data_IF_639837608776
#
_entry.id   IF_639837608776
#
_cell.length_a   1.000
_cell.length_b   1.000
_cell.length_c   1.000
_cell.angle_alpha   90.00
_cell.angle_beta   90.00
_cell.angle_gamma   90.00
#
_symmetry.space_group_name_H-M   'P 1'
#
loop_
_entity.id
_entity.type
_entity.pdbx_description
1 polymer ?
#
# COMPACT_ATOMS: atom_id res chain seq x y z
N UNK A 1 -16.96 10.23 -20.64
CA UNK A 1 -15.88 11.08 -19.85
C UNK A 1 -15.54 9.86 -18.31
N UNK A 2 -14.84 9.35 -18.26
CA UNK A 2 -14.65 8.79 -16.97
C UNK A 2 -14.29 9.70 -15.53
N UNK A 3 -15.20 9.12 -14.82
CA UNK A 3 -15.39 10.18 -13.68
C UNK A 3 -13.44 9.86 -12.54
N UNK A 4 -13.53 10.92 -11.93
CA UNK A 4 -11.68 10.65 -11.04
C UNK A 4 -12.56 9.77 -10.48
N UNK A 5 -13.27 9.14 -9.56
CA UNK A 5 -13.21 7.60 -8.93
C UNK A 5 -12.47 6.81 -9.63
N UNK A 6 -13.59 6.69 -10.70
CA UNK A 6 -13.23 5.39 -12.28
C UNK A 6 -12.00 5.25 -12.38
N UNK A 7 -11.24 6.84 -12.41
CA UNK A 7 -9.74 6.84 -13.16
C UNK A 7 -8.83 6.43 -11.61
N UNK A 8 -9.39 6.56 -10.43
CA UNK A 8 -8.52 6.40 -9.88
C UNK A 8 -8.80 4.73 -9.30
N UNK A 9 -10.02 3.89 -9.49
CA UNK A 9 -10.09 2.93 -9.87
C UNK A 9 -8.89 2.18 -10.33
N UNK A 10 -8.60 2.48 -11.60
CA UNK A 10 -7.96 1.91 -12.88
C UNK A 10 -6.55 2.26 -12.45
N UNK A 11 -6.41 2.89 -11.79
CA UNK A 11 -4.95 3.31 -11.64
C UNK A 11 -4.31 2.04 -10.77
N UNK A 12 -5.57 2.00 -9.77
CA UNK A 12 -5.28 0.69 -8.26
C UNK A 12 -5.15 -0.32 -8.76
N UNK A 13 -6.34 -0.73 -10.26
CA UNK A 13 -6.27 -1.87 -10.71
C UNK A 13 -4.83 -1.95 -10.98
N UNK A 14 -4.08 -0.94 -12.48
CA UNK A 14 -2.96 -1.41 -12.47
C UNK A 14 -1.09 -1.67 -11.33
N UNK A 15 -1.40 -0.97 -10.43
CA UNK A 15 -0.50 -1.21 -9.07
C UNK A 15 -1.23 -2.36 -9.24
N UNK A 16 -2.29 -2.83 -8.66
CA UNK A 16 -2.42 -4.36 -8.10
C UNK A 16 -1.57 -5.68 -9.15
N UNK A 17 -1.88 -5.51 -10.18
CA UNK A 17 -1.48 -6.20 -11.26
C UNK A 17 0.01 -6.39 -11.52
N UNK A 18 0.61 -5.14 -11.12
CA UNK A 18 2.11 -4.71 -11.33
C UNK A 18 2.48 -5.59 -9.74
N UNK A 19 2.41 -5.56 -8.31
CA UNK A 19 3.10 -5.65 -7.03
C UNK A 19 2.53 -7.01 -6.70
N UNK A 20 1.14 -7.37 -6.98
CA UNK A 20 0.85 -8.38 -6.23
C UNK A 20 1.09 -9.63 -7.21
N UNK A 21 1.43 -9.82 -8.29
CA UNK A 21 2.08 -11.14 -9.17
C UNK A 21 0.70 -11.89 -9.17
N UNK A 22 -0.15 -11.41 -9.84
CA UNK A 22 -1.48 -12.51 -10.77
C UNK A 22 -1.15 -13.97 -10.77
N UNK A 23 -1.01 -14.42 -9.65
CA UNK A 23 -1.04 -15.83 -10.22
C UNK A 23 -2.02 -16.45 -10.07
N UNK A 24 -2.59 -16.89 -11.42
CA UNK A 24 -3.55 -17.52 -11.74
C UNK A 24 -4.01 -18.79 -10.72
N UNK A 25 -5.69 -18.80 -10.42
CA UNK A 25 -5.63 -20.12 -9.73
C UNK A 25 -5.79 -21.22 -10.89
N UNK A 26 -4.41 -22.22 -10.94
CA UNK A 26 -4.65 -23.40 -11.86
C UNK A 26 -5.69 -24.34 -11.21
N UNK A 27 -6.66 -24.30 -12.14
CA UNK A 27 -7.20 -26.22 -11.95
C UNK A 27 -6.62 -26.66 -13.14
N UNK A 28 -7.14 -28.12 -13.35
CA UNK A 28 -7.26 -29.20 -14.33
C UNK A 28 -7.08 -29.06 -15.94
N UNK A 29 -8.19 -28.31 -15.76
CA UNK A 29 -8.99 -27.39 -17.14
C UNK A 29 -9.09 -26.04 -17.24
N UNK A 30 -9.05 -25.31 -16.52
CA UNK A 30 -9.19 -23.76 -16.06
C UNK A 30 -8.18 -23.34 -15.16
N UNK A 31 -8.07 -21.48 -15.95
CA UNK A 31 -6.84 -20.88 -15.07
C UNK A 31 -8.22 -19.72 -14.66
N UNK A 32 -8.05 -19.20 -13.52
CA UNK A 32 -8.49 -18.29 -12.85
C UNK A 32 -7.85 -17.05 -12.64
N UNK A 33 -8.31 -15.88 -12.93
CA UNK A 33 -7.32 -15.21 -12.62
C UNK A 33 -8.42 -14.16 -11.61
N UNK A 34 -7.77 -13.81 -9.83
CA UNK A 34 -8.86 -13.15 -9.29
C UNK A 34 -8.14 -11.84 -9.77
N UNK A 35 -9.09 -10.84 -10.23
CA UNK A 35 -9.05 -9.23 -9.90
C UNK A 35 -9.57 -8.74 -8.65
N UNK A 36 -9.42 -8.17 -7.51
CA UNK A 36 -9.40 -7.53 -6.52
C UNK A 36 -10.49 -6.62 -6.99
N UNK A 37 -11.89 -6.62 -5.89
CA UNK A 37 -12.22 -5.74 -6.17
C UNK A 37 -11.65 -4.13 -5.26
N UNK A 38 -11.65 -2.99 -6.27
CA UNK A 38 -11.23 -2.31 -5.64
C UNK A 38 -11.47 -1.54 -3.97
N UNK A 39 -12.92 -1.30 -4.39
CA UNK A 39 -13.47 -0.51 -2.81
C UNK A 39 -14.85 -2.14 -2.67
N UNK A 40 -14.62 -2.24 -0.75
CA UNK A 40 -15.82 -2.84 -0.93
C UNK A 40 -16.77 -1.86 0.58
N UNK A 41 -18.09 -1.33 -0.19
CA UNK A 41 -18.66 -0.63 0.13
C UNK A 41 -17.86 0.98 0.12
N UNK A 42 -18.04 1.59 1.49
CA UNK A 42 -17.21 2.48 1.10
C UNK A 42 -15.18 2.74 1.60
N UNK A 43 -14.72 1.61 1.81
CA UNK A 43 -13.89 1.32 2.36
C UNK A 43 -12.80 0.67 0.58
N UNK A 44 -11.22 1.36 1.21
CA UNK A 44 -10.45 1.08 0.37
C UNK A 44 -10.03 -0.59 0.62
N UNK A 45 -10.00 -1.88 -0.60
CA UNK A 45 -9.89 -3.21 -0.04
C UNK A 45 -8.61 -3.39 0.65
N UNK A 46 -8.66 -3.84 1.52
CA UNK A 46 -7.18 -4.03 2.58
C UNK A 46 -5.94 -4.53 1.64
N UNK A 47 -6.24 -5.37 1.10
CA UNK A 47 -4.96 -5.98 -0.32
C UNK A 47 -4.60 -5.14 -0.55
N UNK A 48 -5.54 -4.18 -1.25
CA UNK A 48 -5.00 -3.28 -2.19
C UNK A 48 -3.84 -1.91 -1.31
N UNK A 49 -4.66 -1.72 -0.39
CA UNK A 49 -3.66 -0.61 1.02
C UNK A 49 -2.84 -1.09 0.99
N UNK A 50 -2.66 -1.95 2.03
CA UNK A 50 -1.21 -3.25 2.35
C UNK A 50 -0.17 -3.48 0.62
N UNK A 51 -0.70 -3.62 -0.47
CA UNK A 51 0.48 -3.27 -1.58
C UNK A 51 0.32 -2.09 -1.73
N UNK A 52 -0.48 -1.06 -1.93
CA UNK A 52 -0.10 0.99 -1.70
C UNK A 52 1.27 0.82 -0.55
N UNK A 53 0.80 0.22 0.65
CA UNK A 53 1.66 1.01 1.87
C UNK A 53 3.36 0.29 1.77
N UNK A 54 3.10 -0.89 1.25
CA UNK A 54 4.53 -2.11 0.87
C UNK A 54 5.28 -1.54 -0.20
N UNK A 55 4.39 -0.92 -1.40
CA UNK A 55 5.24 0.23 -2.26
C UNK A 55 6.13 1.57 -2.08
N UNK A 56 5.36 2.27 -1.49
CA UNK A 56 5.69 3.73 -0.46
C UNK A 56 6.44 3.13 -0.19
N UNK A 57 6.50 2.41 0.91
CA UNK A 57 7.66 2.13 2.39
C UNK A 57 9.18 1.52 1.94
N UNK A 58 8.80 1.02 0.31
CA UNK A 58 9.71 0.19 -0.07
C UNK A 58 11.07 1.60 -0.94
N UNK A 59 9.98 2.70 -1.07
CA UNK A 59 11.00 3.64 -1.25
C UNK A 59 11.06 4.48 -0.69
N UNK A 60 10.90 4.48 0.85
CA UNK A 60 10.77 5.71 1.81
C UNK A 60 12.47 5.43 2.22
N UNK A 61 13.27 6.60 2.34
CA UNK A 61 14.82 6.60 2.42
C UNK A 61 14.74 7.19 3.89
N UNK A 62 16.37 7.44 4.20
CA UNK A 62 16.83 7.59 5.81
C UNK A 62 16.68 8.98 5.70
N UNK A 63 16.45 9.87 4.83
CA UNK A 63 16.07 11.05 4.95
C UNK A 63 14.46 11.19 5.23
N UNK A 64 13.82 10.49 4.51
CA UNK A 64 12.20 10.98 5.06
C UNK A 64 12.23 10.38 6.15
N UNK A 65 13.16 9.50 6.62
CA UNK A 65 13.01 9.23 8.08
C UNK A 65 13.39 10.38 9.21
N UNK A 66 14.40 10.90 9.06
CA UNK A 66 15.33 12.15 9.91
C UNK A 66 14.49 13.63 9.98
N UNK A 67 13.78 13.77 8.91
CA UNK A 67 13.16 14.71 8.51
C UNK A 67 12.07 14.62 9.07
N UNK A 68 11.50 13.51 9.37
CA UNK A 68 10.56 13.20 10.42
C UNK A 68 8.88 13.08 9.35
N UNK A 69 9.46 13.19 8.04
CA UNK A 69 8.21 12.67 6.95
C UNK A 69 7.39 11.44 7.35
N UNK A 70 8.30 10.14 8.03
CA UNK A 70 7.93 9.12 7.98
C UNK A 70 8.97 8.63 9.72
N UNK A 71 7.55 8.05 10.74
CA UNK A 71 7.32 8.03 11.63
C UNK A 71 7.37 6.61 11.89
N UNK A 72 8.47 5.67 12.51
CA UNK A 72 8.62 4.67 12.81
C UNK A 72 8.37 3.99 14.09
N UNK A 73 7.12 3.74 14.73
CA UNK A 73 6.89 3.23 16.15
C UNK A 73 6.79 1.93 16.27
N UNK A 74 7.11 1.22 17.45
CA UNK A 74 6.20 0.25 17.59
C UNK A 74 5.08 -0.57 17.17
N UNK A 75 4.39 -0.34 17.51
CA UNK A 75 2.43 0.08 17.07
C UNK A 75 2.43 0.52 15.56
N UNK A 76 3.06 1.01 15.51
CA UNK A 76 2.71 1.87 13.88
C UNK A 76 3.59 2.59 13.30
N UNK A 77 3.58 2.80 11.68
CA UNK A 77 4.19 3.49 11.20
C UNK A 77 3.34 4.69 10.60
N UNK A 78 3.50 5.76 10.96
CA UNK A 78 2.91 6.99 10.68
C UNK A 78 3.39 8.23 9.50
N UNK A 79 2.71 8.17 8.31
CA UNK A 79 2.76 8.87 7.27
C UNK A 79 2.50 10.13 7.71
N UNK A 80 3.51 10.95 6.92
CA UNK A 80 3.13 12.99 7.49
C UNK A 80 3.12 13.63 6.33
N UNK A 81 2.59 14.61 6.47
CA UNK A 81 2.93 15.62 4.96
C UNK A 81 3.96 16.16 4.80
N UNK A 82 4.32 16.39 4.05
CA UNK A 82 5.78 16.75 4.12
C UNK A 82 6.12 18.37 4.46
N UNK A 83 4.88 19.16 4.37
CA UNK A 83 4.89 20.75 4.53
C UNK A 83 4.54 21.01 6.07
N UNK A 84 3.01 19.92 6.37
CA UNK A 84 2.53 20.82 7.44
C UNK A 84 2.67 19.63 8.63
N UNK A 85 3.65 18.27 8.62
CA UNK A 85 4.20 17.33 9.36
C UNK A 85 2.92 16.60 10.32
N UNK A 86 1.63 16.82 9.72
CA UNK A 86 0.13 16.47 10.23
C UNK A 86 0.46 14.87 9.49
N UNK A 87 -0.39 14.20 10.14
CA UNK A 87 -0.52 12.62 10.11
C UNK A 87 -1.44 12.71 8.62
N UNK A 88 -0.96 11.72 7.41
CA UNK A 88 -1.89 11.61 6.22
C UNK A 88 -2.56 9.71 6.27
N UNK A 89 -1.31 9.46 7.12
CA UNK A 89 -1.95 7.75 6.81
C UNK A 89 -0.93 7.17 8.40
N UNK A 90 -1.53 6.10 8.78
CA UNK A 90 -1.33 5.26 9.64
C UNK A 90 -1.39 3.51 9.52
N UNK A 91 -0.42 2.94 9.42
CA UNK A 91 -0.39 2.01 9.01
C UNK A 91 0.09 1.07 10.40
N UNK A 92 -0.51 -0.08 10.48
CA UNK A 92 -1.12 -0.98 11.72
C UNK A 92 -0.50 -2.38 11.39
N UNK A 93 0.69 -2.41 10.22
CA UNK A 93 0.96 -3.93 9.85
C UNK A 93 2.05 -3.97 11.14
N UNK A 94 2.28 -5.12 11.97
CA UNK A 94 3.51 -5.67 12.11
C UNK A 94 4.43 -6.30 11.48
N UNK A 95 4.41 -6.63 10.09
CA UNK A 95 4.86 -7.26 9.32
C UNK A 95 5.96 -6.15 9.08
N UNK A 96 4.98 -5.05 8.53
CA UNK A 96 5.71 -3.29 7.66
C UNK A 96 6.29 -3.26 8.81
N UNK A 97 6.24 -2.56 10.02
CA UNK A 97 6.94 -2.30 11.05
C UNK A 97 8.30 -2.94 11.46
N UNK A 98 8.31 -4.17 11.53
CA UNK A 98 9.60 -4.74 11.96
C UNK A 98 10.66 -5.00 10.65
N UNK A 99 9.89 -4.79 9.36
CA UNK A 99 10.66 -4.68 7.98
C UNK A 99 11.40 -3.24 7.74
N UNK A 100 10.73 -2.04 8.37
CA UNK A 100 11.47 -0.50 8.58
C UNK A 100 12.48 -0.83 9.70
N UNK A 101 11.92 -1.41 10.68
CA UNK A 101 12.39 -1.30 11.63
C UNK A 101 14.22 -1.83 11.53
N UNK A 102 13.89 -3.25 10.77
CA UNK A 102 15.41 -3.96 10.45
C UNK A 102 15.90 -3.54 9.00
N UNK A 103 15.29 -2.03 8.71
CA UNK A 103 16.44 -1.08 7.57
C UNK A 103 16.75 -0.21 7.94
N UNK A 104 16.40 0.62 9.11
CA UNK A 104 17.00 2.01 8.96
C UNK A 104 17.53 2.00 10.70
N UNK A 105 17.66 0.60 11.63
CA UNK A 105 18.25 0.10 12.60
C UNK A 105 20.06 0.61 12.34
#
# INVERSE_FOLDING_TARGET
MKSQLEKLEDELKKVWKKYSGSNPIKGAHTEIEINPRVFIGDELNAQIAEVLASVYLSKTTIEDVEEGNVEIRDEAIVLKDKKTKKPIAIIRSQRAIRAMKDRFD
#
